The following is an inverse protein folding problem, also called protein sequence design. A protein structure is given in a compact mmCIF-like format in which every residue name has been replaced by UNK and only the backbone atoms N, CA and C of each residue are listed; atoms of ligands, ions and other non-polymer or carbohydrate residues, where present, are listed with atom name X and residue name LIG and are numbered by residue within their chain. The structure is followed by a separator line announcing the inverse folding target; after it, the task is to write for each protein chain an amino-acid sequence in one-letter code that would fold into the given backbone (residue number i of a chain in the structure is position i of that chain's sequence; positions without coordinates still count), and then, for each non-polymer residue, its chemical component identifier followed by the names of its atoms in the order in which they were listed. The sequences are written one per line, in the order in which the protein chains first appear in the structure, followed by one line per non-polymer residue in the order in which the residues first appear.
data_IF_764007659630
#
_entry.id   IF_764007659630
#
_cell.length_a   1.000
_cell.length_b   1.000
_cell.length_c   1.000
_cell.angle_alpha   90.00
_cell.angle_beta   90.00
_cell.angle_gamma   90.00
#
_symmetry.space_group_name_H-M   'P 1'
#
loop_
_entity.id
_entity.type
_entity.pdbx_description
1 polymer ?
#
# COMPACT_ATOMS: atom_id res chain seq x y z
N UNK A 1 60.80 -49.96 -4.21
CA UNK A 1 60.94 -48.30 -4.12
C UNK A 1 59.96 -47.90 -5.08
N UNK A 2 59.32 -46.82 -4.57
CA UNK A 2 58.58 -46.07 -3.22
C UNK A 2 57.00 -45.81 -3.48
N UNK A 3 56.42 -46.32 -2.32
CA UNK A 3 55.40 -45.52 -2.02
C UNK A 3 55.45 -44.51 -1.52
N UNK A 4 54.83 -43.09 -2.08
CA UNK A 4 54.75 -42.10 -1.57
C UNK A 4 53.50 -41.28 -2.24
N UNK A 5 52.36 -40.71 -1.61
CA UNK A 5 51.34 -39.73 -1.32
C UNK A 5 50.49 -39.76 -1.90
N UNK A 6 49.38 -41.01 -1.05
CA UNK A 6 48.22 -41.60 -1.09
C UNK A 6 47.28 -40.62 -0.09
N UNK A 7 48.20 -39.65 0.53
CA UNK A 7 47.55 -39.39 2.17
C UNK A 7 47.42 -37.64 1.81
N UNK A 8 47.58 -37.06 0.70
CA UNK A 8 47.64 -35.45 0.56
C UNK A 8 46.36 -34.82 0.07
N UNK A 9 45.30 -35.71 -0.42
CA UNK A 9 44.15 -35.37 -0.98
C UNK A 9 43.00 -35.60 -0.52
N UNK A 10 42.77 -36.26 1.43
CA UNK A 10 41.76 -36.23 1.70
C UNK A 10 41.65 -34.93 2.82
N UNK A 11 42.41 -34.17 2.95
CA UNK A 11 42.38 -32.82 4.09
C UNK A 11 41.60 -31.39 3.50
N UNK A 12 41.45 -31.59 1.82
CA UNK A 12 40.90 -29.92 1.04
C UNK A 12 39.39 -30.18 1.02
N UNK A 13 38.85 -31.42 1.39
CA UNK A 13 37.34 -31.40 1.21
C UNK A 13 35.96 -31.25 1.91
N UNK A 14 36.52 -30.58 3.25
CA UNK A 14 35.86 -30.58 4.83
C UNK A 14 35.51 -29.00 4.78
N UNK A 15 36.26 -28.42 4.26
CA UNK A 15 36.49 -26.92 4.15
C UNK A 15 35.50 -26.28 3.13
N UNK A 16 34.87 -26.93 2.92
CA UNK A 16 33.54 -26.55 1.71
C UNK A 16 31.73 -26.31 2.39
N UNK A 17 31.76 -26.93 3.06
CA UNK A 17 30.72 -26.81 4.07
C UNK A 17 29.97 -25.61 4.88
N UNK A 18 31.15 -24.61 4.87
CA UNK A 18 30.42 -23.78 5.84
C UNK A 18 30.10 -22.33 5.57
N UNK A 19 28.85 -22.23 4.76
CA UNK A 19 28.72 -21.15 4.82
C UNK A 19 27.15 -20.97 3.65
N UNK A 20 25.90 -21.83 4.43
CA UNK A 20 24.55 -21.39 3.64
C UNK A 20 23.89 -20.76 5.15
N UNK A 21 24.20 -19.62 5.09
CA UNK A 21 23.66 -18.97 6.58
C UNK A 21 22.64 -18.18 5.99
N UNK A 22 21.37 -19.01 5.80
CA UNK A 22 20.38 -18.75 5.18
C UNK A 22 20.09 -17.38 6.22
N UNK A 23 19.98 -16.34 5.78
CA UNK A 23 20.05 -15.33 5.77
C UNK A 23 18.04 -15.55 6.09
N UNK A 24 17.51 -15.41 7.17
CA UNK A 24 16.35 -15.44 7.96
C UNK A 24 16.31 -13.82 7.98
N UNK A 25 16.09 -13.34 7.29
CA UNK A 25 14.98 -11.69 7.08
C UNK A 25 14.08 -12.11 8.59
N UNK A 26 14.83 -11.30 9.74
CA UNK A 26 14.11 -11.43 11.12
C UNK A 26 13.54 -10.28 10.46
N UNK A 27 11.85 -10.75 9.95
CA UNK A 27 10.80 -9.86 10.42
C UNK A 27 10.54 -8.86 11.84
N UNK A 28 11.35 -7.82 11.69
CA UNK A 28 11.10 -7.04 12.72
C UNK A 28 9.98 -6.63 13.59
N UNK A 29 9.61 -7.76 14.87
CA UNK A 29 7.94 -7.83 15.14
C UNK A 29 7.39 -6.22 15.47
N UNK A 30 8.62 -5.43 15.63
CA UNK A 30 8.21 -3.70 16.02
C UNK A 30 8.20 -3.06 14.90
N UNK A 31 8.17 -3.49 14.08
CA UNK A 31 8.19 -3.04 13.31
C UNK A 31 6.63 -2.67 12.43
N UNK A 32 6.08 -4.09 12.38
CA UNK A 32 4.67 -4.81 12.02
C UNK A 32 4.07 -4.12 12.82
N UNK A 33 4.27 -3.84 14.03
CA UNK A 33 3.27 -3.44 14.91
C UNK A 33 2.41 -1.93 14.84
N UNK A 34 3.94 -1.27 14.41
CA UNK A 34 4.15 0.24 13.96
C UNK A 34 3.41 0.42 12.80
N UNK A 35 3.30 -0.65 11.55
CA UNK A 35 2.79 -0.53 10.27
C UNK A 35 0.85 -0.89 10.72
N UNK A 36 0.63 -1.76 11.84
CA UNK A 36 -0.66 -1.90 11.63
C UNK A 36 -1.30 -0.18 12.45
N UNK A 37 -0.42 0.22 13.21
CA UNK A 37 -1.21 1.04 14.45
C UNK A 37 -1.54 2.46 13.51
N UNK A 38 -0.97 2.42 12.21
CA UNK A 38 -1.28 3.60 11.49
C UNK A 38 -2.46 3.93 11.19
N UNK A 39 -3.16 3.35 10.77
CA UNK A 39 -4.85 2.92 10.02
C UNK A 39 -5.64 3.38 11.96
N UNK A 40 -4.91 3.10 12.50
CA UNK A 40 -5.79 2.80 13.67
C UNK A 40 -5.95 4.43 14.14
N UNK A 41 -4.86 5.12 14.46
CA UNK A 41 -4.14 6.46 15.28
C UNK A 41 -5.26 7.35 14.11
N UNK A 42 -5.57 7.08 13.55
CA UNK A 42 -6.47 8.25 12.32
C UNK A 42 -7.56 8.56 13.14
N UNK A 43 -8.06 9.67 13.33
CA UNK A 43 -9.43 9.60 13.15
C UNK A 43 -10.78 9.13 12.26
N UNK A 44 -11.72 8.80 13.00
CA UNK A 44 -13.20 7.99 12.73
C UNK A 44 -13.46 8.46 11.61
N UNK A 45 -13.12 10.03 10.98
CA UNK A 45 -13.79 10.69 10.26
C UNK A 45 -12.49 11.56 10.09
N UNK A 46 -12.41 12.16 8.59
CA UNK A 46 -11.70 12.98 8.52
C UNK A 46 -12.31 13.69 6.93
N UNK A 47 -11.84 15.28 7.12
CA UNK A 47 -12.35 15.70 5.68
C UNK A 47 -11.31 15.92 4.56
N UNK A 48 -11.78 15.51 3.53
CA UNK A 48 -10.92 15.31 2.94
C UNK A 48 -11.02 16.53 1.42
N UNK A 49 -10.03 17.61 0.46
CA UNK A 49 -9.78 18.28 -0.16
C UNK A 49 -10.01 17.40 -1.23
N UNK A 50 -11.42 17.98 -1.76
CA UNK A 50 -12.21 17.59 -2.70
C UNK A 50 -11.57 17.81 -4.35
N UNK A 51 -10.78 18.98 -4.51
CA UNK A 51 -9.89 19.34 -5.37
C UNK A 51 -8.73 17.84 -5.93
N UNK A 52 -7.84 18.33 -4.35
CA UNK A 52 -7.29 17.40 -4.98
C UNK A 52 -7.37 16.06 -5.17
N UNK A 53 -7.94 15.26 -4.72
CA UNK A 53 -8.60 14.06 -4.98
C UNK A 53 -8.95 14.26 -6.91
N UNK A 54 -9.73 15.19 -7.16
CA UNK A 54 -10.39 15.48 -8.41
C UNK A 54 -9.22 15.12 -9.49
N UNK A 55 -7.54 16.02 -8.89
CA UNK A 55 -6.72 16.41 -9.98
C UNK A 55 -5.77 14.70 -9.96
N UNK A 56 -6.10 14.05 -9.20
CA UNK A 56 -5.82 12.96 -9.55
C UNK A 56 -5.66 12.05 -10.63
N UNK A 57 -7.16 12.29 -11.42
CA UNK A 57 -7.21 12.21 -12.46
C UNK A 57 -6.35 12.44 -13.61
N UNK A 58 -5.46 13.70 -13.42
CA UNK A 58 -4.57 13.98 -14.26
C UNK A 58 -2.94 13.50 -14.53
N UNK A 59 -2.70 12.79 -13.02
CA UNK A 59 -1.68 11.88 -13.16
C UNK A 59 -1.58 11.47 -14.15
N UNK A 60 -0.14 10.50 -14.03
CA UNK A 60 0.36 9.34 -14.84
C UNK A 60 0.67 8.52 -13.72
N UNK A 61 0.86 7.18 -14.25
CA UNK A 61 1.99 6.26 -13.36
C UNK A 61 3.47 6.82 -13.09
N UNK A 62 4.15 6.43 -11.82
CA UNK A 62 5.21 6.86 -11.32
C UNK A 62 4.77 8.13 -10.51
N UNK A 63 3.68 8.58 -11.00
CA UNK A 63 3.25 9.89 -10.39
C UNK A 63 3.53 10.30 -8.89
N UNK A 64 4.46 11.28 -8.14
CA UNK A 64 4.13 11.14 -6.62
C UNK A 64 2.92 11.84 -6.57
N UNK A 65 2.14 11.01 -5.32
CA UNK A 65 0.74 11.55 -4.56
C UNK A 65 1.05 12.35 -2.93
N UNK A 66 0.09 13.12 -2.75
CA UNK A 66 -0.04 13.30 -1.38
C UNK A 66 -1.38 14.05 -1.12
N UNK A 67 -1.81 12.95 -0.33
CA UNK A 67 -3.34 13.12 0.37
C UNK A 67 -2.87 13.78 2.02
N UNK A 68 -3.78 15.11 2.10
CA UNK A 68 -4.08 15.33 3.84
C UNK A 68 -5.02 14.46 4.29
N UNK A 69 -4.89 13.93 4.94
CA UNK A 69 -5.57 12.97 6.03
C UNK A 69 -5.68 13.83 7.41
N UNK A 70 -6.23 14.83 7.72
CA UNK A 70 -5.91 15.57 9.02
C UNK A 70 -4.46 16.01 9.46
N UNK A 71 -4.17 15.40 10.52
CA UNK A 71 -2.92 15.83 10.74
C UNK A 71 -1.56 14.36 10.24
N UNK A 72 -2.38 14.08 9.12
CA UNK A 72 -1.71 13.01 8.70
C UNK A 72 -1.25 13.18 7.31
N UNK A 73 -0.29 13.18 6.89
CA UNK A 73 -0.17 13.06 4.94
C UNK A 73 0.23 11.57 4.51
N UNK A 74 -0.89 10.87 3.38
CA UNK A 74 -0.74 9.79 2.98
C UNK A 74 0.21 10.05 1.58
N UNK A 75 1.26 9.83 1.53
CA UNK A 75 2.61 9.99 0.57
C UNK A 75 2.28 8.35 -0.26
N UNK A 76 3.10 8.36 -1.50
CA UNK A 76 2.68 7.47 -2.64
C UNK A 76 2.86 7.58 -3.91
N UNK A 77 3.07 7.08 -4.50
CA UNK A 77 3.06 6.55 -6.04
C UNK A 77 1.86 6.28 -7.04
N UNK A 78 1.47 7.42 -7.71
CA UNK A 78 0.63 6.53 -8.75
C UNK A 78 0.64 4.98 -9.25
N UNK A 79 0.55 3.71 -9.48
CA UNK A 79 0.74 2.75 -9.87
C UNK A 79 0.31 2.08 -10.69
N UNK A 80 -0.87 2.28 -11.10
CA UNK A 80 -2.15 2.06 -12.44
C UNK A 80 -3.03 3.33 -12.40
N UNK A 81 -3.57 3.48 -13.45
CA UNK A 81 -4.85 4.43 -13.79
C UNK A 81 -5.41 3.94 -15.00
N UNK A 82 -6.42 3.43 -14.90
CA UNK A 82 -7.21 2.96 -15.73
C UNK A 82 -8.75 3.40 -16.01
N UNK A 83 -9.39 3.31 -16.87
CA UNK A 83 -10.70 3.31 -17.21
C UNK A 83 -11.58 2.05 -17.92
N UNK A 84 -11.99 1.72 -16.53
CA UNK A 84 -13.32 0.20 -16.83
C UNK A 84 -14.11 0.46 -17.53
N UNK A 85 -14.66 1.49 -17.76
CA UNK A 85 -15.81 2.25 -18.47
C UNK A 85 -15.78 3.14 -19.14
N UNK A 86 -16.84 4.17 -19.78
CA UNK A 86 -17.15 5.77 -20.00
C UNK A 86 -17.25 5.78 -19.20
N UNK A 87 -16.95 7.26 -18.68
CA UNK A 87 -17.04 8.39 -17.59
C UNK A 87 -16.38 7.67 -16.48
N UNK A 88 -15.35 6.69 -16.38
CA UNK A 88 -14.95 6.12 -15.10
C UNK A 88 -13.65 5.87 -15.22
N UNK A 89 -12.85 6.89 -14.22
CA UNK A 89 -11.30 6.57 -14.29
C UNK A 89 -11.40 6.29 -12.68
N UNK A 90 -10.07 5.21 -12.53
CA UNK A 90 -9.68 4.47 -11.30
C UNK A 90 -8.22 4.59 -11.21
N UNK A 91 -7.71 5.20 -9.72
CA UNK A 91 -6.26 5.47 -9.39
C UNK A 91 -5.91 4.64 -8.52
N UNK A 92 -4.93 4.02 -8.68
CA UNK A 92 -4.01 3.17 -7.53
C UNK A 92 -3.00 3.47 -7.27
N UNK A 93 -2.92 3.81 -5.96
CA UNK A 93 -2.12 4.78 -5.30
C UNK A 93 -1.17 4.01 -4.06
N UNK A 94 -0.02 3.50 -4.67
CA UNK A 94 0.98 2.73 -3.16
C UNK A 94 1.51 4.09 -2.61
N UNK A 95 1.14 4.02 -1.43
CA UNK A 95 1.32 4.32 -0.08
C UNK A 95 3.24 4.16 0.23
N UNK A 96 3.66 5.36 0.48
CA UNK A 96 5.15 5.69 0.64
C UNK A 96 5.31 5.58 2.23
N UNK A 97 4.50 6.45 2.83
CA UNK A 97 4.25 6.65 4.13
C UNK A 97 4.02 5.96 4.69
N UNK A 98 2.89 5.19 4.27
CA UNK A 98 2.30 3.52 4.63
C UNK A 98 2.59 2.74 4.44
N UNK A 99 3.46 2.00 4.42
CA UNK A 99 3.71 0.41 3.64
C UNK A 99 3.31 -0.41 3.94
N UNK A 100 2.97 -0.97 2.70
CA UNK A 100 1.50 -2.15 2.11
C UNK A 100 0.27 -1.41 1.99
N UNK A 101 0.12 -0.14 2.87
CA UNK A 101 -1.13 0.23 2.01
C UNK A 101 -1.04 0.85 1.01
N UNK A 102 -2.25 0.19 0.43
CA UNK A 102 -2.98 1.05 -1.13
C UNK A 102 -4.39 2.00 -0.94
N UNK A 103 -4.26 3.13 -1.86
CA UNK A 103 -5.22 3.91 -1.43
C UNK A 103 -5.91 3.95 -3.02
N UNK A 104 -7.00 3.66 -3.14
CA UNK A 104 -7.61 3.76 -4.95
C UNK A 104 -8.69 4.80 -4.78
N UNK A 105 -8.56 5.48 -5.90
CA UNK A 105 -10.13 6.31 -6.43
C UNK A 105 -10.49 6.40 -7.60
N UNK A 106 -11.81 6.72 -7.61
CA UNK A 106 -12.18 6.23 -8.72
C UNK A 106 -13.08 7.85 -9.06
N UNK A 107 -13.05 8.18 -9.81
CA UNK A 107 -13.59 9.54 -10.36
C UNK A 107 -14.68 9.05 -11.59
N UNK A 108 -16.19 9.43 -11.24
CA UNK A 108 -17.07 8.88 -12.14
C UNK A 108 -17.64 10.05 -12.42
N UNK A 109 -17.51 10.09 -13.93
CA UNK A 109 -18.67 11.46 -14.41
C UNK A 109 -19.84 11.15 -14.81
N UNK A 110 -20.82 11.83 -14.25
CA UNK A 110 -22.20 11.57 -14.70
C UNK A 110 -22.87 11.99 -15.36
N UNK A 111 -23.97 11.25 -16.14
CA UNK A 111 -24.30 12.42 -17.31
C UNK A 111 -24.79 13.75 -17.44
N UNK A 112 -25.17 13.92 -16.51
CA UNK A 112 -25.01 15.82 -16.27
C UNK A 112 -23.69 16.30 -15.99
N UNK A 113 -22.55 15.69 -16.26
CA UNK A 113 -21.01 16.15 -16.04
C UNK A 113 -20.92 16.14 -14.69
N UNK A 114 -21.90 16.26 -13.55
CA UNK A 114 -21.35 16.35 -12.67
C UNK A 114 -20.24 15.25 -12.35
N UNK A 115 -19.09 15.02 -11.00
CA UNK A 115 -18.35 14.07 -10.98
C UNK A 115 -18.74 13.59 -9.57
N UNK A 116 -18.57 12.42 -9.49
CA UNK A 116 -18.80 11.67 -8.14
C UNK A 116 -17.51 10.83 -7.55
N UNK A 117 -17.08 10.90 -6.67
CA UNK A 117 -15.68 10.12 -6.11
C UNK A 117 -16.35 9.18 -4.98
N UNK A 118 -15.49 8.22 -5.45
CA UNK A 118 -15.61 7.05 -4.42
C UNK A 118 -14.27 6.54 -4.18
N UNK A 119 -13.68 5.95 -2.86
CA UNK A 119 -12.69 5.71 -2.79
C UNK A 119 -12.17 4.68 -1.57
N UNK A 120 -10.74 4.51 -1.22
CA UNK A 120 -10.78 3.76 -0.29
C UNK A 120 -8.95 3.21 -0.01
N UNK A 121 -8.81 3.38 1.45
CA UNK A 121 -7.06 3.28 1.63
C UNK A 121 -7.63 1.68 2.26
N UNK A 122 -6.56 0.72 1.99
CA UNK A 122 -6.61 -0.34 3.03
C UNK A 122 -5.43 -0.74 3.02
N UNK A 123 -5.10 -1.04 4.09
CA UNK A 123 -3.86 -1.47 5.05
C UNK A 123 -3.75 -3.18 4.99
N UNK A 124 -3.56 -4.03 4.56
CA UNK A 124 -3.82 -5.68 4.25
C UNK A 124 -3.95 -6.07 6.23
N UNK A 125 -2.89 -5.31 6.84
CA UNK A 125 -2.32 -5.50 8.34
C UNK A 125 -3.10 -4.86 9.34
N UNK A 126 -4.44 -3.79 8.52
CA UNK A 126 -5.15 -3.47 9.02
C UNK A 126 -6.95 -4.72 9.96
N UNK A 127 -7.20 -3.87 10.50
CA UNK A 127 -8.96 -4.63 10.51
C UNK A 127 -10.08 -3.50 10.37
N UNK A 128 -9.13 -2.28 10.09
CA UNK A 128 -9.51 -0.93 9.62
C UNK A 128 -9.47 -0.67 7.64
N UNK A 129 -10.43 0.37 7.15
CA UNK A 129 -10.22 0.58 6.20
C UNK A 129 -10.68 1.86 6.28
N UNK A 130 -10.16 3.17 5.60
CA UNK A 130 -10.55 3.99 5.13
C UNK A 130 -11.45 4.00 3.91
N UNK A 131 -12.69 4.96 4.07
CA UNK A 131 -13.91 4.65 2.73
C UNK A 131 -14.25 6.20 2.97
N UNK A 132 -13.85 6.45 1.49
CA UNK A 132 -14.49 8.09 0.97
C UNK A 132 -15.88 8.30 0.79
N UNK A 133 -16.48 8.55 1.98
CA UNK A 133 -18.26 8.83 1.92
C UNK A 133 -18.31 10.08 1.95
N UNK A 134 -19.32 10.60 0.81
CA UNK A 134 -19.95 12.27 0.44
C UNK A 134 -21.41 12.22 1.40
N UNK A 135 -20.91 13.55 1.73
CA UNK A 135 -22.04 14.18 2.81
C UNK A 135 -22.63 15.72 2.65
N UNK A 136 -23.53 16.08 2.06
CA UNK A 136 -24.15 17.88 2.04
C UNK A 136 -23.10 18.02 0.95
N UNK A 137 -22.49 16.98 -0.03
CA UNK A 137 -21.84 17.64 -0.89
C UNK A 137 -20.27 17.68 -0.67
N UNK A 138 -20.23 17.32 0.59
CA UNK A 138 -18.44 17.01 0.92
C UNK A 138 -18.09 16.03 1.40
N UNK A 139 -16.41 15.33 0.78
CA UNK A 139 -16.13 14.29 1.14
C UNK A 139 -15.60 14.21 2.01
N UNK A 140 -15.46 12.83 2.59
CA UNK A 140 -15.16 12.38 3.97
C UNK A 140 -14.11 11.46 3.89
N UNK A 141 -12.91 10.72 4.35
CA UNK A 141 -12.78 9.39 4.65
C UNK A 141 -12.94 9.12 6.25
N UNK A 142 -13.72 8.33 5.87
CA UNK A 142 -14.49 7.49 7.25
C UNK A 142 -14.00 6.43 7.30
N UNK A 143 -13.80 5.93 8.49
CA UNK A 143 -13.25 4.54 9.01
C UNK A 143 -14.06 3.38 9.19
N UNK A 144 -14.00 2.63 8.83
CA UNK A 144 -15.11 1.08 8.68
C UNK A 144 -14.09 -0.48 9.16
N UNK A 145 -15.06 -1.03 9.92
CA UNK A 145 -14.58 -2.15 10.05
C UNK A 145 -14.00 -2.92 8.92
N UNK A 146 -13.26 -3.69 8.44
CA UNK A 146 -12.13 -4.26 7.22
C UNK A 146 -13.53 -5.57 6.92
N UNK A 147 -13.53 -5.86 7.72
CA UNK A 147 -15.11 -7.23 8.06
C UNK A 147 -16.04 -7.05 7.33
N UNK A 148 -16.70 -5.47 6.97
CA UNK A 148 -17.86 -5.28 5.91
C UNK A 148 -17.38 -5.12 4.72
N UNK A 149 -16.25 -5.25 4.27
CA UNK A 149 -15.83 -5.83 2.86
C UNK A 149 -15.17 -6.78 2.24
N UNK A 150 -15.08 -7.81 3.11
CA UNK A 150 -14.84 -9.27 2.86
C UNK A 150 -16.49 -9.54 2.74
N UNK A 151 -16.91 -9.58 1.77
CA UNK A 151 -18.23 -10.22 1.20
C UNK A 151 -17.85 -11.80 0.30
N UNK A 152 -18.29 -12.64 1.27
CA UNK A 152 -17.82 -14.32 1.17
C UNK A 152 -18.52 -14.35 -0.25
#
# INVERSE_FOLDING_TARGET
MKNLNAAGLLVACIFAFQSLSAQQETVNPKLTLLKAKTLAQLPSKLECNTPALQSLSQLRKSDKVALNLGNFEFAGELVESIRPSAGVQSMNIRSTSMPGAMCTVSVITQNDNTQKLVGRIINPQSDEVMVLTEENNRYYWVKKPKAHFLVN
#
